data_IF_638256707546
#
_entry.id   IF_638256707546
#
_cell.length_a   1.000
_cell.length_b   1.000
_cell.length_c   1.000
_cell.angle_alpha   90.00
_cell.angle_beta   90.00
_cell.angle_gamma   90.00
#
_symmetry.space_group_name_H-M   'P 1'
#
loop_
_entity.id
_entity.type
_entity.pdbx_description
1 polymer ?
#
# COMPACT_ATOMS: atom_id res chain seq x y z
N UNK A 1 19.62 33.28 -17.88
CA UNK A 1 18.75 31.97 -16.87
C UNK A 1 17.31 31.77 -16.53
N UNK A 2 16.65 31.27 -17.11
CA UNK A 2 15.78 30.95 -17.48
C UNK A 2 15.25 30.57 -15.65
N UNK A 3 14.69 31.55 -14.19
CA UNK A 3 14.61 30.67 -13.79
C UNK A 3 13.40 30.18 -14.21
N UNK A 4 12.57 29.05 -13.92
CA UNK A 4 11.64 28.24 -14.15
C UNK A 4 10.65 27.75 -12.58
N UNK A 5 9.60 28.91 -13.03
CA UNK A 5 8.72 28.97 -11.53
C UNK A 5 8.69 27.28 -11.28
N UNK A 6 9.11 27.17 -9.88
CA UNK A 6 8.86 25.84 -9.61
C UNK A 6 7.05 25.36 -9.28
N UNK A 7 7.24 23.93 -9.58
CA UNK A 7 6.09 23.68 -10.08
C UNK A 7 5.40 23.31 -8.49
N UNK A 8 3.76 23.51 -8.53
CA UNK A 8 4.14 23.14 -7.27
C UNK A 8 3.56 21.81 -7.06
N UNK A 9 3.49 21.43 -5.79
CA UNK A 9 3.41 20.48 -5.34
C UNK A 9 1.61 19.59 -5.43
N UNK A 10 1.56 18.07 -6.20
CA UNK A 10 0.57 17.82 -6.43
C UNK A 10 0.69 16.85 -4.76
N UNK A 11 -0.86 16.15 -4.92
CA UNK A 11 -1.30 15.19 -4.27
C UNK A 11 -2.85 14.21 -5.19
N UNK A 12 -2.15 13.02 -5.32
CA UNK A 12 -3.38 12.24 -6.02
C UNK A 12 -3.27 11.49 -4.96
N UNK A 13 -4.77 11.08 -4.65
CA UNK A 13 -5.06 10.22 -4.02
C UNK A 13 -5.81 8.67 -4.99
N UNK A 14 -5.27 7.72 -4.64
CA UNK A 14 -5.67 6.49 -5.46
C UNK A 14 -6.38 5.03 -5.03
N UNK A 15 -6.78 6.03 -3.33
CA UNK A 15 -7.70 5.23 -2.77
C UNK A 15 -8.24 6.07 -1.16
N UNK A 16 -9.05 5.28 -0.27
CA UNK A 16 -9.65 5.49 1.07
C UNK A 16 -9.87 7.32 0.65
N UNK A 17 -10.44 7.65 -0.06
CA UNK A 17 -10.69 9.21 -0.89
C UNK A 17 -12.15 9.11 -0.95
N UNK A 18 -13.40 9.18 0.39
CA UNK A 18 -14.61 8.81 0.43
C UNK A 18 -14.98 7.43 0.94
N UNK A 19 -13.93 6.79 1.41
CA UNK A 19 -14.26 5.52 1.24
C UNK A 19 -13.11 4.89 2.59
N UNK A 20 -13.04 3.82 3.02
CA UNK A 20 -12.08 3.55 4.54
C UNK A 20 -10.75 2.72 3.79
N UNK A 21 -10.78 2.32 3.20
CA UNK A 21 -9.87 1.03 2.35
C UNK A 21 -9.09 1.20 1.17
N UNK A 22 -7.51 0.72 1.04
CA UNK A 22 -6.93 1.22 0.22
C UNK A 22 -6.40 2.20 0.05
N UNK A 23 -5.89 2.73 1.28
CA UNK A 23 -5.19 4.04 1.64
C UNK A 23 -3.88 3.91 0.41
N UNK A 24 -3.58 5.01 -0.62
CA UNK A 24 -2.95 4.53 -1.15
C UNK A 24 -2.80 6.75 -1.62
N UNK A 25 -1.83 7.10 -1.59
CA UNK A 25 -1.55 8.90 -1.72
C UNK A 25 -0.41 9.15 -2.42
N UNK A 26 -0.16 9.95 -3.41
CA UNK A 26 0.68 10.12 -4.57
C UNK A 26 1.25 11.58 -4.20
N UNK A 27 2.13 11.73 -3.51
CA UNK A 27 2.79 12.94 -3.44
C UNK A 27 4.10 13.52 -4.43
N UNK A 28 3.57 14.53 -5.57
CA UNK A 28 4.58 14.54 -6.93
C UNK A 28 5.23 16.30 -6.10
N UNK A 29 6.70 16.42 -6.60
CA UNK A 29 7.24 17.88 -6.54
C UNK A 29 8.55 17.41 -7.83
N UNK A 30 9.08 18.56 -7.98
CA UNK A 30 9.95 18.92 -9.53
C UNK A 30 10.59 17.90 -9.25
N UNK A 31 10.54 17.51 -8.20
CA UNK A 31 12.55 16.64 -7.94
C UNK A 31 11.85 15.23 -7.37
N UNK A 32 10.98 14.94 -6.74
CA UNK A 32 10.70 13.56 -5.89
C UNK A 32 9.31 13.75 -6.62
N UNK A 33 8.90 12.16 -6.05
CA UNK A 33 7.43 11.42 -5.69
C UNK A 33 7.35 10.60 -4.87
N UNK A 34 7.02 10.66 -3.89
CA UNK A 34 6.29 10.12 -2.41
C UNK A 34 5.13 9.08 -2.62
N UNK A 35 5.08 7.73 -2.25
CA UNK A 35 3.69 7.05 -2.30
C UNK A 35 3.68 7.29 -0.98
N UNK A 36 2.69 7.63 -0.09
CA UNK A 36 2.35 7.47 1.23
C UNK A 36 1.34 6.66 1.45
N UNK A 37 1.70 5.14 2.31
CA UNK A 37 0.35 3.85 2.06
C UNK A 37 0.27 3.61 0.49
N UNK A 38 -0.06 1.85 0.45
CA UNK A 38 -0.54 1.20 -0.41
C UNK A 38 -0.96 -0.14 0.33
N UNK A 39 -2.21 0.14 0.75
CA UNK A 39 -3.08 -0.61 1.44
C UNK A 39 -4.08 -1.55 0.19
N UNK A 40 -4.37 -2.66 1.05
CA UNK A 40 -5.57 -3.22 0.34
C UNK A 40 -6.98 -2.35 0.61
N UNK A 41 -7.93 -2.38 -1.08
CA UNK A 41 -8.94 -2.56 -0.32
C UNK A 41 -9.69 -4.00 -0.19
N UNK A 42 -10.61 -3.69 0.96
CA UNK A 42 -11.46 -4.76 1.50
C UNK A 42 -12.71 -4.65 1.20
N UNK A 43 -13.63 -6.01 1.69
CA UNK A 43 -15.30 -5.58 1.75
C UNK A 43 -15.74 -6.52 0.89
N UNK A 44 -16.64 -6.40 0.05
CA UNK A 44 -17.42 -6.62 -1.34
C UNK A 44 -16.13 -6.88 -2.25
N UNK A 45 -16.97 -8.14 -3.02
CA UNK A 45 -15.34 -8.53 -4.23
C UNK A 45 -15.42 -7.58 -5.10
N UNK A 46 -16.82 -6.72 -5.39
CA UNK A 46 -16.11 -5.58 -6.15
C UNK A 46 -15.47 -4.49 -5.63
N UNK A 47 -15.09 -4.07 -4.50
CA UNK A 47 -14.12 -3.30 -3.81
C UNK A 47 -12.66 -4.61 -4.11
N UNK A 48 -12.68 -5.73 -3.33
CA UNK A 48 -11.37 -6.22 -3.47
C UNK A 48 -11.04 -6.45 -5.19
N UNK A 49 -11.47 -6.28 -6.37
CA UNK A 49 -11.16 -6.14 -7.50
C UNK A 49 -10.49 -5.32 -7.78
N UNK A 50 -10.89 -4.50 -6.96
CA UNK A 50 -9.93 -3.00 -7.20
C UNK A 50 -7.70 -3.44 -6.56
N UNK A 51 -7.99 -4.10 -6.23
CA UNK A 51 -6.94 -4.43 -5.81
C UNK A 51 -5.90 -4.86 -6.96
N UNK A 52 -5.40 -3.59 -7.86
CA UNK A 52 -4.66 -3.36 -9.31
C UNK A 52 -3.71 -2.36 -8.51
N UNK A 53 -2.95 -2.50 -9.97
CA UNK A 53 -2.04 -1.46 -10.08
C UNK A 53 -2.52 0.00 -10.50
N UNK A 54 -2.87 1.11 -9.88
CA UNK A 54 -3.22 2.14 -10.45
C UNK A 54 -2.61 2.66 -12.03
N UNK A 55 -3.19 2.64 -12.96
CA UNK A 55 -2.94 3.18 -14.19
C UNK A 55 -1.60 4.24 -14.17
N UNK A 56 -1.78 5.35 -13.62
CA UNK A 56 -1.43 6.31 -13.42
C UNK A 56 -0.08 6.15 -12.42
N UNK A 57 0.20 5.42 -11.85
CA UNK A 57 1.32 5.13 -10.69
C UNK A 57 2.59 4.32 -11.67
N UNK A 58 3.20 5.13 -11.73
CA UNK A 58 4.67 4.16 -11.88
C UNK A 58 5.66 4.35 -10.79
N UNK A 59 5.71 3.15 -10.67
CA UNK A 59 6.51 2.59 -8.96
C UNK A 59 8.25 2.81 -10.06
N UNK A 60 8.63 2.55 -11.06
CA UNK A 60 10.07 2.46 -11.05
C UNK A 60 10.41 4.48 -10.97
N UNK A 61 9.40 5.00 -10.81
CA UNK A 61 10.20 6.89 -10.88
C UNK A 61 9.64 7.31 -9.04
N UNK A 62 9.08 6.27 -8.17
CA UNK A 62 9.05 6.62 -6.82
C UNK A 62 9.85 6.46 -6.50
N UNK A 63 10.89 7.73 -5.67
CA UNK A 63 11.72 8.49 -4.95
C UNK A 63 11.82 7.84 -3.67
N UNK A 64 10.84 7.19 -3.21
CA UNK A 64 10.15 6.99 -1.53
C UNK A 64 8.79 6.22 -1.31
N UNK A 65 8.76 5.43 -0.21
CA UNK A 65 7.39 4.97 0.33
C UNK A 65 7.01 5.14 1.48
N UNK A 66 6.64 5.71 1.97
CA UNK A 66 6.06 5.86 3.39
C UNK A 66 4.85 4.95 3.76
N UNK A 67 5.21 3.99 4.73
CA UNK A 67 3.88 3.41 5.58
C UNK A 67 3.78 3.78 7.14
N UNK A 68 1.99 4.24 7.45
CA UNK A 68 1.46 4.82 8.22
C UNK A 68 1.69 4.02 8.88
N UNK A 69 1.20 2.62 8.86
CA UNK A 69 1.30 1.17 10.00
C UNK A 69 0.97 0.28 9.55
N UNK A 70 0.62 -0.57 9.80
CA UNK A 70 0.89 -2.05 9.37
C UNK A 70 -0.44 -3.02 9.00
N UNK A 71 -1.82 -2.00 9.66
CA UNK A 71 -3.04 -2.87 8.98
C UNK A 71 -3.22 -2.59 7.37
N UNK A 72 -4.00 -3.67 7.30
CA UNK A 72 -3.86 -4.38 5.82
C UNK A 72 -4.06 -3.18 4.38
N UNK A 73 -5.35 -2.83 4.90
CA UNK A 73 -5.52 -1.78 3.62
C UNK A 73 -5.05 -0.55 4.18
N UNK A 74 -3.62 -0.42 4.41
CA UNK A 74 -2.24 0.99 4.47
C UNK A 74 -1.50 0.11 3.98
N UNK A 75 -1.01 -1.00 4.26
CA UNK A 75 0.02 -1.67 3.56
C UNK A 75 0.26 -2.60 2.92
N UNK A 76 -1.37 -3.54 2.29
CA UNK A 76 -1.25 -4.95 2.03
C UNK A 76 -0.73 -5.19 0.25
N UNK A 77 -0.58 -3.92 -0.45
CA UNK A 77 -0.43 -3.68 -1.77
C UNK A 77 1.25 -3.67 -1.55
N UNK A 78 1.96 -3.44 -0.35
CA UNK A 78 3.24 -3.24 -0.45
C UNK A 78 4.19 -4.27 -0.85
N UNK A 79 3.69 -5.47 -0.73
CA UNK A 79 4.15 -6.55 -1.19
C UNK A 79 4.38 -6.82 -2.62
N UNK A 80 3.61 -5.81 -3.94
CA UNK A 80 3.66 -5.92 -5.22
C UNK A 80 5.06 -5.05 -5.48
N UNK A 81 5.76 -4.18 -4.73
CA UNK A 81 6.27 -3.63 -4.75
C UNK A 81 7.64 -3.48 -5.78
N UNK A 82 8.30 -4.99 -5.25
CA UNK A 82 9.12 -5.61 -5.91
C UNK A 82 9.05 -6.01 -7.85
N UNK A 83 7.59 -6.54 -7.42
CA UNK A 83 7.31 -6.80 -9.13
C UNK A 83 7.00 -5.88 -9.74
N UNK A 84 6.52 -4.43 -9.33
CA UNK A 84 5.99 -2.93 -10.07
C UNK A 84 7.16 -2.33 -10.40
N UNK A 85 8.99 -2.93 -10.00
CA UNK A 85 10.15 -2.44 -9.86
C UNK A 85 10.49 -1.59 -9.23
N UNK A 86 9.88 -1.14 -8.12
CA UNK A 86 10.60 -0.47 -7.15
C UNK A 86 11.70 -0.77 -5.96
N UNK A 87 12.62 -0.42 -6.32
CA UNK A 87 14.02 -0.71 -5.26
C UNK A 87 13.91 0.21 -4.47
N UNK A 88 13.57 1.20 -3.98
CA UNK A 88 13.73 2.36 -3.14
C UNK A 88 13.25 1.40 -1.50
N UNK A 89 13.38 2.78 -0.72
CA UNK A 89 12.99 2.23 0.61
C UNK A 89 11.91 2.53 1.13
N UNK A 90 11.43 1.56 1.70
CA UNK A 90 9.98 2.29 2.30
C UNK A 90 9.52 2.57 4.35
N UNK A 91 9.75 3.34 4.25
CA UNK A 91 10.31 4.34 5.52
C UNK A 91 8.53 3.81 6.48
N UNK A 92 9.21 4.15 7.53
CA UNK A 92 7.92 3.76 8.76
C UNK A 92 8.95 3.87 10.18
N UNK A 93 7.90 3.98 11.24
CA UNK A 93 8.32 3.67 13.09
C UNK A 93 9.23 2.60 12.88
N UNK A 94 9.93 2.48 14.01
CA UNK A 94 10.55 1.38 14.38
C UNK A 94 9.78 -0.01 14.27
N UNK A 95 8.87 0.10 15.39
CA UNK A 95 7.52 -0.86 15.48
C UNK A 95 6.75 -0.91 14.24
N UNK A 96 6.30 -0.64 13.33
CA UNK A 96 6.23 -0.80 11.95
C UNK A 96 6.90 -1.71 11.23
N UNK A 97 8.28 -1.43 11.24
CA UNK A 97 9.18 -2.01 10.67
C UNK A 97 9.45 -3.40 11.06
N UNK A 98 9.29 -3.78 12.55
CA UNK A 98 9.68 -4.95 12.99
C UNK A 98 7.58 -6.01 12.03
N UNK A 99 6.42 -5.07 12.46
CA UNK A 99 5.55 -5.74 12.03
C UNK A 99 5.37 -5.86 10.52
N UNK A 100 5.59 -4.95 9.87
CA UNK A 100 5.25 -5.20 8.44
C UNK A 100 5.63 -6.65 7.52
N UNK A 101 7.43 -7.00 8.02
CA UNK A 101 7.47 -8.00 7.23
C UNK A 101 6.80 -9.11 7.51
N UNK A 102 5.99 -9.57 8.48
CA UNK A 102 5.23 -10.36 9.55
C UNK A 102 4.01 -10.39 8.61
N UNK A 103 3.06 -9.02 8.51
CA UNK A 103 1.71 -8.88 7.93
C UNK A 103 1.80 -9.24 6.45
N UNK A 104 3.24 -8.86 5.57
CA UNK A 104 2.76 -9.35 4.28
C UNK A 104 3.10 -10.91 3.72
N UNK A 105 4.38 -10.94 4.97
CA UNK A 105 4.17 -13.04 4.65
C UNK A 105 2.21 -13.66 4.49
N UNK A 106 1.90 -12.88 6.46
CA UNK A 106 0.74 -13.47 6.09
C UNK A 106 -0.14 -13.05 5.07
N UNK A 107 -0.24 -12.09 5.07
CA UNK A 107 -1.16 -11.57 3.57
C UNK A 107 -0.74 -12.60 2.47
N UNK A 108 0.51 -12.96 2.01
CA UNK A 108 1.03 -13.49 0.77
C UNK A 108 0.05 -15.00 1.02
N UNK A 109 0.72 -15.62 2.39
CA UNK A 109 0.39 -17.06 2.49
C UNK A 109 -1.53 -17.03 2.71
N UNK A 110 -2.23 -16.26 3.17
CA UNK A 110 -3.73 -16.37 2.90
C UNK A 110 -4.28 -16.47 1.44
N UNK A 111 -3.20 -15.26 0.22
CA UNK A 111 -3.60 -15.42 -0.68
C UNK A 111 -3.47 -16.78 -1.12
N UNK A 112 -2.09 -17.31 -0.83
CA UNK A 112 -2.19 -18.61 -1.68
C UNK A 112 -3.12 -19.93 -1.29
N UNK A 113 -3.72 -19.81 0.08
CA UNK A 113 -4.48 -20.67 0.94
C UNK A 113 -6.17 -20.25 0.13
N UNK A 114 -6.77 -19.31 -0.05
CA UNK A 114 -7.57 -18.72 -1.12
C UNK A 114 -7.47 -19.38 -2.16
N UNK A 115 -6.60 -19.33 -3.03
CA UNK A 115 -6.76 -20.12 -4.18
C UNK A 115 -6.53 -21.75 -4.29
N UNK A 116 -5.97 -22.03 -3.30
CA UNK A 116 -6.06 -23.48 -2.81
C UNK A 116 -7.51 -23.97 -3.08
N UNK A 117 -7.98 -23.26 -1.85
CA UNK A 117 -9.22 -23.27 -1.56
C UNK A 117 -10.59 -23.19 -3.03
N UNK A 118 -10.38 -22.51 -3.52
CA UNK A 118 -10.64 -22.11 -4.80
C UNK A 118 -10.72 -23.47 -5.64
N UNK A 119 -9.69 -23.83 -6.37
CA UNK A 119 -9.13 -24.58 -6.75
C UNK A 119 -9.95 -25.89 -6.63
N UNK A 120 -10.22 -25.74 -5.07
CA UNK A 120 -10.27 -27.60 -4.80
C UNK A 120 -11.79 -27.83 -4.12
N UNK A 121 -12.40 -26.56 -4.46
CA UNK A 121 -13.59 -26.14 -4.04
C UNK A 121 -14.16 -25.95 -2.77
N UNK A 122 -13.46 -25.66 -1.96
CA UNK A 122 -13.64 -25.98 -0.36
C UNK A 122 -13.60 -25.22 0.43
N UNK A 123 -13.44 -23.92 0.14
CA UNK A 123 -13.04 -22.29 0.52
C UNK A 123 -14.85 -21.96 0.82
N UNK A 124 -14.94 -20.75 1.43
CA UNK A 124 -16.58 -20.11 2.29
C UNK A 124 -17.07 -19.88 0.87
N UNK A 125 -15.98 -19.20 0.00
CA UNK A 125 -17.21 -18.98 -1.19
C UNK A 125 -17.06 -20.22 -2.66
N UNK A 126 -16.92 -21.30 -1.97
CA UNK A 126 -17.46 -22.45 -2.54
C UNK A 126 -18.85 -22.40 -3.05
N UNK A 127 -19.01 -22.61 -3.94
CA UNK A 127 -20.35 -23.20 -4.52
C UNK A 127 -20.80 -24.43 -4.29
N UNK A 128 -21.23 -25.32 -3.15
CA UNK A 128 -21.82 -26.07 -3.04
C UNK A 128 -22.54 -26.71 -4.39
N UNK A 129 -21.81 -26.70 -5.63
CA UNK A 129 -22.99 -27.23 -6.23
C UNK A 129 -23.30 -28.43 -6.17
N UNK A 130 -24.96 -28.55 -6.20
CA UNK A 130 -25.58 -29.99 -6.42
C UNK A 130 -25.42 -30.63 -7.43
N UNK A 131 -25.45 -32.20 -7.17
CA UNK A 131 -24.60 -33.01 -8.34
C UNK A 131 -25.11 -33.17 -9.35
N UNK A 132 -26.06 -32.50 -9.86
CA UNK A 132 -26.06 -31.91 -11.05
C UNK A 132 -26.10 -30.45 -11.35
N UNK A 133 -25.25 -29.98 -11.76
CA UNK A 133 -25.25 -28.29 -12.03
C UNK A 133 -25.87 -28.32 -13.14
N UNK A 134 -27.07 -26.70 -13.67
CA UNK A 134 -27.88 -26.40 -14.75
C UNK A 134 -26.16 -26.57 -15.93
N UNK A 135 -25.82 -27.17 -17.10
CA UNK A 135 -24.88 -27.04 -18.04
C UNK A 135 -24.70 -25.67 -18.36
N UNK A 136 -25.52 -24.70 -18.22
CA UNK A 136 -24.84 -22.83 -17.83
C UNK A 136 -24.16 -22.61 -16.74
N UNK A 137 -24.83 -22.90 -15.52
CA UNK A 137 -24.27 -22.63 -14.24
C UNK A 137 -22.48 -23.02 -14.57
N UNK A 138 -22.31 -25.00 -15.11
CA UNK A 138 -21.29 -25.23 -14.83
C UNK A 138 -20.33 -24.30 -16.55
N UNK A 139 -20.67 -24.13 -17.29
CA UNK A 139 -20.08 -23.12 -18.41
C UNK A 139 -19.64 -21.98 -17.57
N UNK A 140 -20.61 -21.44 -16.74
CA UNK A 140 -20.08 -20.21 -16.24
C UNK A 140 -18.91 -20.18 -15.11
N UNK A 141 -19.09 -21.20 -14.19
CA UNK A 141 -17.90 -21.63 -13.42
C UNK A 141 -16.70 -21.96 -14.21
N UNK A 142 -16.50 -22.74 -15.44
CA UNK A 142 -15.63 -22.38 -15.98
C UNK A 142 -14.72 -21.23 -16.49
N UNK A 143 -15.33 -20.16 -16.12
CA UNK A 143 -15.15 -18.60 -17.01
C UNK A 143 -14.71 -17.76 -15.48
N UNK A 144 -14.85 -18.36 -14.14
CA UNK A 144 -14.02 -17.99 -13.17
C UNK A 144 -12.45 -18.37 -13.26
N UNK A 145 -11.56 -17.17 -13.37
CA UNK A 145 -10.40 -17.02 -13.26
C UNK A 145 -10.16 -16.90 -12.00
N UNK A 146 -9.11 -17.53 -11.51
CA UNK A 146 -7.97 -18.02 -10.48
C UNK A 146 -8.44 -16.51 -9.87
N UNK A 147 -8.48 -16.16 -8.78
CA UNK A 147 -8.30 -14.69 -7.94
C UNK A 147 -6.67 -14.82 -7.95
N UNK A 148 -6.22 -13.39 -8.54
CA UNK A 148 -4.80 -12.90 -8.91
C UNK A 148 -4.21 -13.07 -7.77
N UNK A 149 -3.23 -13.61 -7.76
CA UNK A 149 -1.83 -13.54 -6.66
C UNK A 149 -1.38 -11.93 -6.83
N UNK A 150 -1.76 -11.34 -5.74
CA UNK A 150 -0.87 -9.94 -5.82
C UNK A 150 0.48 -10.00 -5.88
N UNK A 151 1.36 -10.98 -4.73
CA UNK A 151 2.40 -10.96 -4.51
C UNK A 151 2.39 -12.28 -3.89
N UNK A 152 3.73 -12.98 -4.01
CA UNK A 152 4.55 -14.24 -3.51
C UNK A 152 5.25 -14.19 -2.09
N UNK A 153 5.22 -14.41 -1.19
CA UNK A 153 6.24 -14.90 -0.16
C UNK A 153 7.57 -14.56 -0.23
N UNK A 154 8.20 -14.55 -1.53
CA UNK A 154 9.49 -14.41 -1.52
C UNK A 154 9.15 -12.58 -2.10
N UNK A 155 8.33 -12.21 -2.75
CA UNK A 155 8.08 -10.83 -2.39
C UNK A 155 7.84 -10.12 -1.47
N UNK A 156 7.01 -10.55 -0.55
CA UNK A 156 6.83 -10.06 1.02
C UNK A 156 8.31 -9.82 1.49
N UNK A 157 9.20 -11.04 1.26
CA UNK A 157 10.48 -11.29 2.06
C UNK A 157 11.40 -9.81 1.18
N UNK A 158 11.08 -9.36 0.01
CA UNK A 158 12.30 -8.67 -1.03
C UNK A 158 11.87 -7.42 -0.20
N UNK A 159 10.79 -6.99 0.34
CA UNK A 159 9.81 -5.63 0.75
C UNK A 159 10.45 -5.27 2.12
N UNK A 160 10.28 -6.32 3.28
CA UNK A 160 11.06 -7.14 4.41
C UNK A 160 12.22 -6.54 4.28
N UNK A 161 13.27 -6.63 3.33
CA UNK A 161 14.77 -5.97 3.43
C UNK A 161 14.97 -4.82 2.93
N UNK A 162 13.67 -3.89 2.09
CA UNK A 162 13.81 -2.52 2.28
C UNK A 162 12.89 -1.83 3.26
N UNK A 163 12.58 -2.22 3.93
CA UNK A 163 11.59 -1.33 5.21
C UNK A 163 13.11 -1.02 6.11
N UNK A 164 12.85 0.23 6.50
CA UNK A 164 13.95 1.21 7.45
C UNK A 164 12.81 1.89 8.20
N UNK A 165 12.83 1.68 9.57
CA UNK A 165 12.33 2.11 10.99
C UNK A 165 12.71 3.37 10.97
N UNK A 166 12.33 4.49 11.44
CA UNK A 166 12.66 5.62 12.10
C UNK A 166 11.92 6.10 13.38
N UNK A 167 12.48 7.07 14.52
CA UNK A 167 12.17 7.21 15.78
C UNK A 167 11.02 8.39 15.52
N UNK A 168 10.00 8.19 16.18
CA UNK A 168 9.08 9.43 16.37
C UNK A 168 9.71 10.75 16.42
N UNK A 169 9.03 11.69 15.98
CA UNK A 169 9.48 13.18 15.87
C UNK A 169 10.79 13.38 15.54
N UNK A 170 11.71 12.21 14.85
CA UNK A 170 13.43 12.96 14.20
C UNK A 170 12.98 13.06 12.92
N UNK A 171 13.16 14.65 12.44
CA UNK A 171 13.24 14.68 10.81
C UNK A 171 14.45 14.08 9.94
N UNK A 172 14.10 13.14 9.19
CA UNK A 172 14.79 12.83 8.33
C UNK A 172 14.85 12.95 6.68
N UNK A 173 15.26 13.46 6.06
CA UNK A 173 15.38 13.29 4.65
C UNK A 173 14.99 12.08 3.60
N UNK A 174 14.25 12.01 3.45
CA UNK A 174 13.75 10.71 2.64
C UNK A 174 13.92 10.42 1.00
N UNK A 175 13.49 11.54 0.29
CA UNK A 175 14.07 12.11 -0.96
C UNK A 175 14.22 13.42 -1.22
N UNK A 176 14.93 13.58 -2.82
CA UNK A 176 15.56 14.95 -2.93
C UNK A 176 14.54 16.31 -2.87
N UNK A 177 14.88 17.04 -1.59
CA UNK A 177 14.11 18.67 -1.38
C UNK A 177 12.98 17.79 -0.27
N UNK A 178 12.67 16.30 0.21
CA UNK A 178 11.68 16.09 1.16
C UNK A 178 11.56 15.95 2.07
N UNK A 179 11.66 16.31 3.56
CA UNK A 179 12.01 15.20 4.53
C UNK A 179 10.83 14.68 5.49
N UNK A 180 11.23 13.88 6.43
CA UNK A 180 9.89 13.24 6.79
C UNK A 180 10.01 13.30 8.10
N UNK A 181 8.84 13.42 9.07
CA UNK A 181 8.70 12.82 10.64
C UNK A 181 7.16 12.68 11.18
N UNK A 182 7.34 11.89 11.67
CA UNK A 182 6.62 10.56 12.35
C UNK A 182 6.01 11.29 13.46
N UNK A 183 4.37 11.48 13.65
CA UNK A 183 3.86 11.73 15.03
C UNK A 183 3.16 10.29 15.57
N UNK A 184 3.40 9.98 16.72
CA UNK A 184 2.30 8.96 17.36
C UNK A 184 1.29 9.15 16.70
N UNK A 185 0.11 8.22 16.23
CA UNK A 185 -1.52 8.43 15.89
C UNK A 185 -2.04 7.65 17.05
N UNK A 186 -1.47 6.92 18.28
CA UNK A 186 -1.86 6.11 19.28
C UNK A 186 -3.27 4.85 18.92
N UNK A 187 -2.74 5.15 17.61
CA UNK A 187 -4.11 3.79 16.97
C UNK A 187 -3.46 2.31 16.71
N UNK A 188 -2.39 1.74 16.47
CA UNK A 188 -2.04 0.62 16.76
C UNK A 188 -0.39 0.44 17.14
N UNK A 189 0.25 -0.43 17.54
CA UNK A 189 1.44 -0.33 18.03
C UNK A 189 2.49 0.05 16.64
N UNK A 190 3.26 1.36 16.91
CA UNK A 190 4.22 1.91 15.64
C UNK A 190 3.32 2.66 14.71
N UNK A 191 2.01 3.03 15.17
CA UNK A 191 1.28 3.80 13.83
C UNK A 191 1.52 5.19 14.16
N UNK A 192 1.46 5.79 13.00
CA UNK A 192 1.89 7.05 12.83
C UNK A 192 0.88 8.07 11.75
N UNK A 193 1.08 9.54 12.67
CA UNK A 193 0.84 10.65 11.46
C UNK A 193 2.24 10.64 10.95
N UNK A 194 2.17 11.23 9.43
CA UNK A 194 2.94 11.20 8.73
C UNK A 194 3.22 12.97 8.10
N UNK A 195 3.75 13.65 8.99
CA UNK A 195 4.21 14.66 8.34
C UNK A 195 5.39 14.94 7.26
N UNK A 196 5.04 15.05 6.13
CA UNK A 196 5.96 15.76 5.00
C UNK A 196 6.31 17.05 4.70
N UNK A 197 7.99 17.30 5.00
CA UNK A 197 7.81 19.00 4.42
C UNK A 197 8.96 18.78 2.88
N UNK A 198 8.30 20.08 2.42
CA UNK A 198 9.03 19.75 1.09
C UNK A 198 9.49 21.43 0.58
N UNK A 199 10.62 21.01 0.26
CA UNK A 199 11.45 22.45 -0.02
C UNK A 199 10.56 22.76 -1.75
N UNK A 200 10.17 24.18 -1.74
CA UNK A 200 9.85 24.33 -3.12
C UNK A 200 10.26 25.97 -3.05
N UNK A 201 11.36 26.22 -3.62
CA UNK A 201 11.82 27.17 -4.01
C UNK A 201 12.27 28.16 -2.92
N UNK A 202 12.30 29.02 -2.06
CA UNK A 202 12.88 29.29 -0.76
C UNK A 202 11.53 28.83 0.11
N UNK A 203 10.75 28.65 -0.07
CA UNK A 203 9.54 28.43 0.82
C UNK A 203 9.62 26.88 0.92
N UNK A 204 8.91 26.02 2.35
CA UNK A 204 9.16 24.89 3.11
C UNK A 204 7.11 24.71 2.47
N UNK A 205 6.45 23.90 2.07
CA UNK A 205 5.11 23.50 2.63
C UNK A 205 5.30 22.19 3.10
N UNK A 206 4.52 21.99 4.12
CA UNK A 206 4.13 21.14 5.14
C UNK A 206 2.38 20.07 4.58
N UNK A 207 2.80 18.81 4.11
CA UNK A 207 1.27 18.00 4.35
C UNK A 207 1.68 17.12 5.65
N UNK A 208 0.45 17.07 6.27
CA UNK A 208 0.22 15.92 7.11
C UNK A 208 -0.90 14.78 6.61
N UNK A 209 -0.30 13.66 6.76
CA UNK A 209 -1.26 12.34 6.25
C UNK A 209 -1.83 11.93 7.83
N UNK A 210 -2.73 12.23 8.44
CA UNK A 210 -3.11 11.68 9.70
C UNK A 210 -2.93 10.09 9.32
N UNK A 211 -3.04 9.18 8.74
CA UNK A 211 -3.24 7.72 8.43
C UNK A 211 -4.49 7.38 10.03
N UNK A 212 -4.43 6.28 10.69
CA UNK A 212 -5.27 6.05 11.57
C UNK A 212 -5.06 6.26 12.81
N UNK A 213 -6.30 7.27 13.51
CA UNK A 213 -5.72 7.86 14.76
C UNK A 213 -6.70 7.29 15.15
N UNK A 214 -6.00 6.83 16.86
CA UNK A 214 -6.51 5.95 18.08
C UNK A 214 -7.63 7.25 18.66
N UNK A 215 -8.39 6.34 19.39
CA UNK A 215 -9.12 6.72 20.69
C UNK A 215 -7.67 7.74 21.61
N UNK A 216 -7.98 9.06 21.94
CA UNK A 216 -7.35 10.20 22.74
C UNK A 216 -7.42 9.11 24.51
#
# INVERSE_FOLDING_TARGET
CCCSVPKSPTLTFFGAAGEVTGSCTLLETDSARVLVDFGLFQGAPSQEQRNTVPPALDFRRLSAVVCTHAHIDHCGRLGMLPRLGYEGLVHCTEPTATLLPMVLRSSANLQKVRIDEFRNGTGPDAVVLDPAPDPAIAAAAERFEDPPVLYSRGDAERVGRSVVGAPYLAWREIAPGVRMRLHDAGHIIGSASVELEIKHGAQRIRVLFSGDIGPT
#
